data_IF_648127448779
#
_entry.id   IF_648127448779
#
_cell.length_a   1.000
_cell.length_b   1.000
_cell.length_c   1.000
_cell.angle_alpha   90.00
_cell.angle_beta   90.00
_cell.angle_gamma   90.00
#
_symmetry.space_group_name_H-M   'P 1'
#
loop_
_entity.id
_entity.type
_entity.pdbx_description
1 polymer ?
#
# COMPACT_ATOMS: atom_id res chain seq x y z
N UNK A 1 11.85 33.91 33.26
CA UNK A 1 12.99 33.81 32.00
C UNK A 1 12.60 32.44 31.72
N UNK A 2 12.10 32.02 31.20
CA UNK A 2 12.23 31.99 29.73
C UNK A 2 13.28 31.25 29.09
N UNK A 3 13.47 29.92 28.38
CA UNK A 3 12.52 29.86 26.89
C UNK A 3 12.58 28.18 26.53
N UNK A 4 11.78 27.60 26.04
CA UNK A 4 11.18 26.76 24.71
C UNK A 4 11.79 25.40 25.34
N UNK A 5 11.22 24.28 25.53
CA UNK A 5 10.56 23.16 25.27
C UNK A 5 8.93 23.37 24.94
N UNK A 6 8.32 24.14 24.70
CA UNK A 6 6.82 24.08 24.21
C UNK A 6 6.99 23.64 22.67
N UNK A 7 6.75 22.23 22.62
CA UNK A 7 5.17 22.28 21.80
C UNK A 7 5.61 20.29 20.91
N UNK A 8 5.68 19.36 21.61
CA UNK A 8 5.16 18.28 21.04
C UNK A 8 4.17 17.10 22.36
N UNK A 9 3.08 17.95 22.45
CA UNK A 9 2.63 16.88 23.69
C UNK A 9 2.05 15.50 23.13
N UNK A 10 2.23 14.79 23.92
CA UNK A 10 1.52 13.43 23.69
C UNK A 10 2.18 12.10 23.32
N UNK A 11 2.97 11.27 24.05
CA UNK A 11 2.43 9.76 23.79
C UNK A 11 1.21 9.46 23.29
N UNK A 12 1.06 9.56 21.99
CA UNK A 12 0.14 8.75 21.27
C UNK A 12 0.70 7.17 20.98
N UNK A 13 0.85 6.52 22.06
CA UNK A 13 1.66 4.76 22.19
C UNK A 13 0.68 3.89 21.22
N UNK A 14 1.13 4.38 19.88
CA UNK A 14 0.19 3.40 18.56
C UNK A 14 0.20 2.35 19.06
N UNK A 15 -0.44 1.11 19.41
CA UNK A 15 -0.41 -0.37 19.88
C UNK A 15 -0.44 -0.36 18.32
N UNK A 16 0.33 -1.57 17.94
CA UNK A 16 0.08 -2.14 16.62
C UNK A 16 -1.14 -3.15 17.17
N UNK A 17 -1.98 -2.87 16.05
CA UNK A 17 -3.72 -3.26 15.44
C UNK A 17 -3.68 -4.34 14.39
N UNK A 18 -3.27 -5.73 14.82
CA UNK A 18 -3.60 -6.46 13.86
C UNK A 18 -4.94 -6.59 13.61
N UNK A 19 -5.73 -6.44 12.30
CA UNK A 19 -7.22 -6.22 11.94
C UNK A 19 -7.20 -7.19 10.75
N UNK A 20 -8.28 -7.83 10.80
CA UNK A 20 -8.62 -8.87 9.80
C UNK A 20 -9.29 -8.31 8.97
N UNK A 21 -9.80 -9.20 7.61
CA UNK A 21 -10.31 -8.22 6.73
C UNK A 21 -11.93 -7.74 6.90
N UNK A 22 -12.34 -8.64 7.54
CA UNK A 22 -14.20 -8.32 8.07
C UNK A 22 -14.01 -7.31 8.88
N UNK A 23 -13.02 -7.00 9.63
CA UNK A 23 -13.04 -6.06 10.78
C UNK A 23 -12.62 -4.67 9.96
N UNK A 24 -11.01 -4.65 9.43
CA UNK A 24 -10.35 -3.52 8.35
C UNK A 24 -12.08 -3.18 7.13
N UNK A 25 -12.40 -3.44 6.64
CA UNK A 25 -12.95 -3.49 5.54
C UNK A 25 -14.35 -2.17 5.76
N UNK A 26 -14.97 -2.37 6.96
CA UNK A 26 -16.16 -1.23 7.64
C UNK A 26 -15.20 -0.12 8.31
N UNK A 27 -14.00 -0.64 8.60
CA UNK A 27 -13.50 0.23 9.41
C UNK A 27 -13.37 1.46 8.89
N UNK A 28 -12.43 0.84 7.73
CA UNK A 28 -11.63 1.93 6.75
C UNK A 28 -12.92 2.49 5.55
N UNK A 29 -14.05 2.38 5.08
CA UNK A 29 -14.88 3.17 4.73
C UNK A 29 -15.74 3.75 5.66
N UNK A 30 -15.79 3.51 6.63
CA UNK A 30 -16.03 4.79 7.81
C UNK A 30 -15.33 5.60 7.87
N UNK A 31 -13.64 5.05 7.90
CA UNK A 31 -13.07 6.63 8.30
C UNK A 31 -12.51 7.32 7.06
N UNK A 32 -12.95 6.57 5.95
CA UNK A 32 -12.84 7.17 4.21
C UNK A 32 -13.62 7.15 3.47
N UNK A 33 -14.98 7.62 4.00
CA UNK A 33 -16.09 7.40 3.06
C UNK A 33 -15.90 7.63 1.64
N UNK A 34 -15.50 8.75 1.17
CA UNK A 34 -14.96 9.15 -0.30
C UNK A 34 -13.71 7.88 -1.07
N UNK A 35 -12.92 7.04 -0.61
CA UNK A 35 -12.74 6.28 -1.08
C UNK A 35 -12.94 4.86 -0.73
N UNK A 36 -14.21 4.32 -1.59
CA UNK A 36 -15.00 3.04 -1.47
C UNK A 36 -13.81 1.70 -1.42
N UNK A 37 -13.27 0.68 -0.43
CA UNK A 37 -12.36 -0.44 -0.24
C UNK A 37 -12.61 -0.76 -1.77
N UNK A 38 -13.75 -1.27 -2.38
CA UNK A 38 -13.68 -2.14 -3.53
C UNK A 38 -13.33 -1.14 -4.84
N UNK A 39 -12.72 -0.11 -5.15
CA UNK A 39 -12.26 1.01 -6.06
C UNK A 39 -10.82 1.01 -5.51
N UNK A 40 -10.37 0.87 -4.14
CA UNK A 40 -8.67 1.00 -3.88
C UNK A 40 -8.28 -0.52 -3.84
N UNK A 41 -9.05 -1.82 -3.58
CA UNK A 41 -8.58 -2.90 -3.82
C UNK A 41 -8.83 -3.27 -5.67
N UNK A 42 -9.70 -2.72 -6.54
CA UNK A 42 -9.40 -2.78 -7.84
C UNK A 42 -7.98 -2.11 -8.56
N UNK A 43 -7.44 -1.22 -7.82
CA UNK A 43 -6.42 0.09 -7.88
C UNK A 43 -4.75 -1.15 -7.22
N UNK A 44 -5.29 -1.55 -6.31
CA UNK A 44 -4.39 -2.43 -6.10
C UNK A 44 -4.34 -3.66 -7.23
N UNK A 45 -5.12 -4.44 -7.43
CA UNK A 45 -4.83 -5.58 -8.45
C UNK A 45 -4.40 -5.44 -9.86
N UNK A 46 -4.95 -4.13 -10.25
CA UNK A 46 -4.11 -3.04 -11.39
C UNK A 46 -2.28 -3.19 -11.05
N UNK A 47 -2.03 -2.32 -10.17
CA UNK A 47 -0.90 -2.24 -9.30
C UNK A 47 -0.16 -3.68 -9.98
N UNK A 48 -0.73 -4.39 -9.33
CA UNK A 48 0.04 -5.80 -9.08
C UNK A 48 -0.05 -6.94 -10.80
N UNK A 49 -0.77 -6.11 -11.47
CA UNK A 49 -0.94 -6.98 -13.16
C UNK A 49 0.16 -5.75 -13.50
N UNK A 50 0.23 -4.97 -13.56
CA UNK A 50 1.26 -4.07 -14.21
C UNK A 50 2.66 -4.65 -13.77
N UNK A 51 3.00 -4.70 -12.54
CA UNK A 51 4.10 -5.40 -11.73
C UNK A 51 4.24 -6.86 -12.30
N UNK A 52 3.56 -8.20 -12.50
CA UNK A 52 4.00 -8.65 -12.94
C UNK A 52 3.84 -8.90 -14.21
N UNK A 53 3.69 -7.57 -15.15
CA UNK A 53 4.07 -7.53 -16.76
C UNK A 53 5.23 -7.24 -16.71
N UNK A 54 5.66 -6.28 -16.04
CA UNK A 54 7.03 -5.64 -15.98
C UNK A 54 7.72 -6.36 -15.50
N UNK A 55 7.81 -7.50 -14.69
CA UNK A 55 8.99 -8.37 -14.23
C UNK A 55 8.79 -9.62 -14.85
N UNK A 56 7.80 -9.96 -15.94
CA UNK A 56 8.04 -11.19 -17.04
C UNK A 56 8.09 -10.38 -18.41
N UNK A 57 8.29 -9.00 -18.59
CA UNK A 57 8.41 -8.61 -19.93
C UNK A 57 9.98 -8.59 -20.62
N UNK A 58 11.15 -9.06 -19.42
CA UNK A 58 12.06 -9.60 -20.26
C UNK A 58 12.85 -10.74 -20.43
N UNK A 59 13.53 -11.52 -21.48
CA UNK A 59 14.04 -13.04 -20.87
C UNK A 59 14.77 -13.15 -19.64
N UNK A 60 15.26 -14.46 -19.59
CA UNK A 60 16.11 -14.78 -19.03
C UNK A 60 17.32 -14.07 -18.93
N UNK A 61 18.29 -13.73 -17.72
CA UNK A 61 17.85 -14.09 -16.62
C UNK A 61 17.45 -12.69 -15.98
N UNK A 62 17.10 -11.59 -16.83
CA UNK A 62 16.32 -10.36 -16.15
C UNK A 62 15.10 -10.38 -16.26
N UNK A 63 14.29 -11.44 -15.74
CA UNK A 63 12.30 -11.45 -15.71
C UNK A 63 12.29 -12.50 -15.64
N UNK A 64 11.18 -12.83 -14.84
CA UNK A 64 10.09 -13.61 -14.09
C UNK A 64 9.80 -14.17 -15.68
N UNK A 65 10.37 -15.85 -15.84
CA UNK A 65 9.82 -16.51 -17.04
C UNK A 65 8.78 -17.18 -16.71
N UNK A 66 7.69 -17.44 -17.94
CA UNK A 66 6.66 -18.31 -17.53
C UNK A 66 7.18 -20.33 -17.83
N UNK A 67 6.77 -20.93 -16.76
CA UNK A 67 7.24 -22.38 -17.11
C UNK A 67 6.08 -23.20 -16.15
N UNK A 68 5.09 -23.79 -17.26
CA UNK A 68 3.46 -24.45 -17.02
C UNK A 68 3.42 -25.08 -16.25
N UNK A 69 4.75 -25.53 -15.53
CA UNK A 69 4.65 -26.35 -13.95
C UNK A 69 5.14 -26.16 -13.11
N UNK A 70 5.56 -24.59 -12.99
CA UNK A 70 5.83 -24.15 -11.59
C UNK A 70 4.95 -22.81 -11.58
N UNK A 71 4.72 -22.85 -10.08
CA UNK A 71 3.58 -21.70 -9.34
C UNK A 71 4.42 -21.13 -7.95
N UNK A 72 4.39 -20.35 -8.09
CA UNK A 72 4.65 -19.57 -6.86
C UNK A 72 3.88 -18.78 -6.11
N UNK A 73 3.85 -18.13 -5.16
CA UNK A 73 2.92 -17.36 -3.84
C UNK A 73 4.00 -16.48 -3.70
N UNK A 74 3.39 -15.19 -3.56
CA UNK A 74 4.16 -13.86 -3.28
C UNK A 74 3.26 -13.31 -1.84
N UNK A 75 4.09 -12.88 -0.78
CA UNK A 75 3.60 -12.31 -0.14
C UNK A 75 4.17 -10.12 -0.15
N UNK A 76 2.77 -9.67 -0.05
CA UNK A 76 2.97 -8.12 -0.48
C UNK A 76 2.32 -7.38 0.96
N UNK A 77 4.00 -6.57 1.22
CA UNK A 77 3.16 -5.58 2.39
C UNK A 77 2.93 -4.20 1.64
N UNK A 78 1.91 -3.74 1.67
CA UNK A 78 1.45 -2.32 1.23
C UNK A 78 1.23 -1.53 2.08
N UNK A 79 1.77 0.10 1.72
CA UNK A 79 1.23 0.80 1.99
C UNK A 79 -0.04 2.27 2.01
N UNK A 80 -1.00 2.48 2.04
CA UNK A 80 -2.18 3.11 1.55
C UNK A 80 -1.40 4.79 1.61
N UNK A 81 -1.33 5.26 0.69
CA UNK A 81 -1.20 6.75 0.46
C UNK A 81 -1.70 7.82 -0.87
N UNK A 82 -2.68 8.65 -0.12
CA UNK A 82 -3.42 9.42 -1.23
C UNK A 82 -2.80 10.49 -1.38
N UNK A 83 -2.45 10.69 -2.30
CA UNK A 83 -1.88 12.55 -2.81
C UNK A 83 -2.57 13.29 -3.89
N UNK A 84 -3.07 14.25 -3.83
CA UNK A 84 -3.97 14.88 -4.70
C UNK A 84 -2.81 15.12 -5.87
N UNK A 85 -3.01 14.68 -6.94
CA UNK A 85 -1.95 14.76 -8.16
C UNK A 85 -3.07 16.36 -9.00
N UNK A 86 -2.32 17.13 -9.99
CA UNK A 86 -3.14 17.56 -10.98
C UNK A 86 -4.19 16.92 -11.91
N UNK A 87 -4.16 15.62 -11.66
CA UNK A 87 -5.26 14.93 -12.79
C UNK A 87 -6.15 14.06 -11.91
N UNK A 88 -6.10 13.99 -10.91
CA UNK A 88 -7.01 13.35 -9.90
C UNK A 88 -6.21 12.84 -8.70
N UNK A 89 -7.25 11.97 -7.94
CA UNK A 89 -6.58 11.15 -6.47
C UNK A 89 -5.85 10.26 -7.04
N UNK A 90 -4.41 9.73 -6.44
CA UNK A 90 -4.34 8.58 -7.02
C UNK A 90 -3.77 7.59 -5.78
N UNK A 91 -3.98 6.35 -5.23
CA UNK A 91 -3.06 5.63 -4.56
C UNK A 91 -1.69 4.92 -4.96
N UNK A 92 -0.78 5.77 -4.00
CA UNK A 92 0.53 5.61 -4.54
C UNK A 92 0.85 4.52 -3.17
N UNK A 93 1.70 3.48 -3.62
CA UNK A 93 2.47 3.00 -2.80
C UNK A 93 4.19 2.95 -2.34
N UNK A 94 4.09 3.59 -1.03
CA UNK A 94 5.48 3.92 -1.53
C UNK A 94 6.47 2.86 -0.96
N UNK A 95 7.39 3.19 -1.69
CA UNK A 95 8.54 2.13 -1.49
C UNK A 95 9.61 2.01 -0.05
N UNK A 96 9.33 1.51 0.84
CA UNK A 96 10.15 1.30 2.11
C UNK A 96 11.41 1.15 1.54
N UNK A 97 12.31 2.56 1.63
CA UNK A 97 13.31 2.56 1.10
C UNK A 97 14.25 1.75 1.98
N UNK A 98 14.43 0.26 2.08
CA UNK A 98 15.87 -0.42 2.04
C UNK A 98 16.95 0.30 2.79
N UNK A 99 17.83 0.04 4.20
CA UNK A 99 18.88 0.67 4.71
C UNK A 99 19.67 0.80 3.73
#
# INVERSE_FOLDING_TARGET
>A
MELIDLQCNSELKVKFREVHYDEFIPMFEKQYPQYPWKEVEAEIFCAFKELFQAASSRPAPNGIGSYPSSRAIYAVDLMLKWSTGQNGEHLFFERKKGR
#
